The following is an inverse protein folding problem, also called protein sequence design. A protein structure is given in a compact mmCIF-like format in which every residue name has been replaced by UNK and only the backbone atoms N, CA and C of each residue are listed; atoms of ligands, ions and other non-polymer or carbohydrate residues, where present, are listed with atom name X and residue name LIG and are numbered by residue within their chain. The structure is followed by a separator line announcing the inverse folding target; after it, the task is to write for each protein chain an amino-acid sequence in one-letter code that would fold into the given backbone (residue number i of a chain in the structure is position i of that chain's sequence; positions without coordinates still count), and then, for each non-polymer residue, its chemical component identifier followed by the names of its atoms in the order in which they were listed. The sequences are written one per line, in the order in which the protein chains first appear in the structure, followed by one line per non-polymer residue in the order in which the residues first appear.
data_IF_674562029464
#
_entry.id   IF_674562029464
#
_cell.length_a   1.000
_cell.length_b   1.000
_cell.length_c   1.000
_cell.angle_alpha   90.00
_cell.angle_beta   90.00
_cell.angle_gamma   90.00
#
_symmetry.space_group_name_H-M   'P 1'
#
loop_
_entity.id
_entity.type
_entity.pdbx_description
1 polymer ?
#
# COMPACT_ATOMS: atom_id res chain seq x y z
N UNK A 1 -10.72 -18.94 -6.62
CA UNK A 1 -11.40 -17.82 -5.47
C UNK A 1 -10.03 -17.27 -4.91
N UNK A 2 -9.78 -16.15 -5.36
CA UNK A 2 -8.67 -15.66 -4.87
C UNK A 2 -9.03 -14.18 -3.40
N UNK A 3 -8.64 -14.97 -2.42
CA UNK A 3 -8.93 -14.07 -1.25
C UNK A 3 -8.62 -12.93 -1.33
N UNK A 4 -9.00 -12.19 -1.26
CA UNK A 4 -8.87 -10.39 -1.48
C UNK A 4 -8.36 -10.21 -0.34
N UNK A 5 -8.26 -10.38 0.87
CA UNK A 5 -7.80 -10.30 1.99
C UNK A 5 -5.82 -10.24 2.29
N UNK A 6 -5.20 -10.76 1.25
CA UNK A 6 -3.84 -10.63 1.60
C UNK A 6 -3.54 -8.95 0.85
N UNK A 7 -2.52 -9.03 1.94
CA UNK A 7 -2.10 -7.35 2.28
C UNK A 7 -0.25 -7.72 2.12
N UNK A 8 0.50 -6.77 1.68
CA UNK A 8 1.79 -6.69 1.41
C UNK A 8 2.36 -5.84 2.02
N UNK A 9 3.26 -5.51 3.23
CA UNK A 9 3.86 -5.02 4.09
C UNK A 9 5.43 -4.48 3.44
N UNK A 10 5.42 -3.60 2.85
CA UNK A 10 6.52 -3.49 2.16
C UNK A 10 7.72 -2.06 2.90
N UNK A 11 8.51 -2.58 3.19
CA UNK A 11 9.74 -1.77 3.98
C UNK A 11 9.46 -1.41 5.00
N UNK A 12 8.44 -2.21 6.08
CA UNK A 12 8.32 -2.03 7.56
C UNK A 12 9.22 -2.45 8.38
N UNK A 13 9.14 -2.10 9.41
CA UNK A 13 10.32 -2.57 10.55
C UNK A 13 9.78 -4.21 11.32
N UNK A 14 10.21 -4.52 11.62
CA UNK A 14 9.40 -5.87 12.59
C UNK A 14 8.30 -5.24 13.63
N UNK A 15 8.20 -4.10 14.53
CA UNK A 15 7.12 -3.22 15.02
C UNK A 15 6.43 -2.71 14.27
N UNK A 16 6.27 -2.35 13.27
CA UNK A 16 5.99 -1.36 12.19
C UNK A 16 4.94 -2.65 11.30
N UNK A 17 5.65 -3.84 11.27
CA UNK A 17 4.85 -4.82 10.22
C UNK A 17 3.99 -5.66 11.71
N UNK A 18 4.32 -5.65 12.64
CA UNK A 18 3.52 -6.80 13.60
C UNK A 18 2.27 -5.26 13.99
N UNK A 19 2.25 -4.41 14.17
CA UNK A 19 1.18 -3.39 14.26
C UNK A 19 0.17 -2.90 13.53
N UNK A 20 0.33 -3.31 12.08
CA UNK A 20 -0.37 -3.46 10.81
C UNK A 20 -1.21 -4.91 10.70
N UNK A 21 -0.43 -6.01 11.39
CA UNK A 21 -0.46 -7.54 11.19
C UNK A 21 -1.85 -7.63 12.51
N UNK A 22 -1.42 -6.62 13.72
CA UNK A 22 -2.39 -6.97 15.05
C UNK A 22 -3.57 -5.89 14.56
N UNK A 23 -3.75 -4.99 13.79
CA UNK A 23 -4.50 -3.93 12.91
C UNK A 23 -5.92 -5.01 11.83
N UNK A 24 -4.74 -5.57 11.55
CA UNK A 24 -5.16 -6.23 10.18
C UNK A 24 -5.13 -8.34 10.65
N UNK A 25 -5.60 -8.45 11.67
CA UNK A 25 -5.93 -9.68 12.01
C UNK A 25 -6.48 -10.17 11.23
N UNK A 26 -7.57 -9.80 10.83
CA UNK A 26 -8.62 -11.04 9.80
C UNK A 26 -7.74 -10.74 8.23
N UNK A 27 -6.80 -10.36 8.18
CA UNK A 27 -6.30 -10.26 6.67
C UNK A 27 -4.90 -10.89 6.97
N UNK A 28 -4.46 -11.93 5.85
CA UNK A 28 -2.79 -12.04 5.83
C UNK A 28 -1.91 -11.22 5.04
N UNK A 29 -1.39 -10.71 6.63
CA UNK A 29 -0.41 -9.82 5.95
C UNK A 29 1.03 -10.51 5.39
N UNK A 30 1.65 -10.55 4.69
CA UNK A 30 2.93 -10.82 4.41
C UNK A 30 4.00 -9.57 4.50
N UNK A 31 5.28 -9.54 5.27
CA UNK A 31 6.11 -8.40 5.04
C UNK A 31 7.05 -9.03 3.51
N UNK A 32 7.50 -7.76 2.95
CA UNK A 32 8.34 -7.68 2.36
C UNK A 32 9.73 -6.85 2.09
N UNK A 33 10.33 -6.95 2.29
CA UNK A 33 12.01 -6.19 2.32
C UNK A 33 11.98 -5.05 1.03
N UNK A 34 11.87 -3.89 0.80
CA UNK A 34 12.11 -2.96 -0.01
C UNK A 34 14.01 -2.99 0.09
N UNK A 35 14.19 -3.66 -1.11
CA UNK A 35 16.03 -3.72 -1.16
C UNK A 35 15.91 -2.67 -2.09
N UNK A 36 16.64 -1.30 -2.04
CA UNK A 36 16.62 -0.14 -3.19
C UNK A 36 16.31 -0.59 -4.68
N UNK A 37 14.99 -0.30 -4.63
CA UNK A 37 14.19 -0.64 -6.22
C UNK A 37 14.21 -1.39 -6.84
N UNK A 38 14.17 -2.75 -5.67
CA UNK A 38 13.90 -4.14 -6.59
C UNK A 38 12.56 -4.38 -5.27
N UNK A 39 11.43 -4.70 -6.26
CA UNK A 39 10.41 -5.47 -4.82
C UNK A 39 9.59 -6.46 -5.45
N UNK A 40 10.03 -7.38 -4.84
CA UNK A 40 9.58 -8.77 -4.69
C UNK A 40 8.62 -9.68 -5.11
N UNK A 41 7.25 -8.67 -4.88
CA UNK A 41 6.30 -8.73 -5.65
C UNK A 41 6.18 -9.12 -7.11
N UNK A 42 7.37 -8.73 -8.19
CA UNK A 42 6.91 -9.26 -9.56
C UNK A 42 7.40 -10.63 -9.36
N UNK A 43 7.72 -11.68 -8.44
CA UNK A 43 7.86 -12.93 -8.42
C UNK A 43 6.43 -13.86 -7.10
N UNK A 44 5.60 -13.09 -7.36
CA UNK A 44 4.35 -13.20 -6.36
C UNK A 44 3.40 -13.96 -7.19
N UNK A 45 3.33 -15.56 -6.75
CA UNK A 45 2.24 -16.22 -7.90
C UNK A 45 0.88 -15.53 -7.68
N UNK A 46 0.39 -14.56 -6.55
CA UNK A 46 -1.10 -14.13 -6.06
C UNK A 46 -1.20 -12.45 -6.08
N UNK A 47 -1.56 -11.96 -7.12
CA UNK A 47 -2.06 -10.29 -6.87
C UNK A 47 -2.33 -9.87 -5.40
N UNK A 48 -2.05 -9.50 -4.49
CA UNK A 48 -2.31 -8.97 -3.48
C UNK A 48 -3.62 -7.86 -3.64
N UNK A 49 -4.51 -7.97 -2.36
CA UNK A 49 -5.69 -6.92 -2.70
C UNK A 49 -5.34 -5.42 -2.21
N UNK A 50 -4.33 -5.65 -1.31
CA UNK A 50 -3.41 -4.16 -0.77
C UNK A 50 -2.04 -4.11 -0.74
N UNK A 51 -1.32 -2.84 -0.87
CA UNK A 51 -0.51 -3.02 -0.59
C UNK A 51 0.09 -1.79 0.42
N UNK A 52 0.79 -1.99 1.70
CA UNK A 52 1.10 -1.30 2.31
C UNK A 52 2.56 -1.34 2.46
N UNK A 53 2.76 0.43 2.02
CA UNK A 53 4.36 0.81 1.34
C UNK A 53 4.77 1.85 3.12
N UNK A 54 5.85 1.32 3.52
CA UNK A 54 6.62 2.84 4.43
C UNK A 54 7.41 3.24 3.83
N UNK A 55 7.20 4.69 3.67
CA UNK A 55 8.03 5.36 3.72
C UNK A 55 9.28 5.54 3.72
N UNK A 56 10.07 5.95 2.59
CA UNK A 56 12.04 5.39 3.36
C UNK A 56 12.32 6.66 3.84
N UNK A 57 13.26 7.45 3.95
CA UNK A 57 13.96 8.52 4.03
C UNK A 57 14.04 8.87 3.03
N UNK A 58 14.40 8.65 1.84
CA UNK A 58 14.42 8.85 0.75
C UNK A 58 13.17 8.64 -0.61
N UNK A 59 12.84 9.84 -0.45
CA UNK A 59 11.33 10.32 -1.78
C UNK A 59 11.33 9.44 -2.77
N UNK A 60 12.79 9.20 -2.90
CA UNK A 60 12.99 9.20 -4.60
C UNK A 60 13.12 7.24 -4.50
N UNK A 61 13.32 6.86 -3.59
CA UNK A 61 12.91 5.09 -3.18
C UNK A 61 11.46 4.81 -3.21
N UNK A 62 10.71 5.84 -2.17
CA UNK A 62 9.75 5.38 -1.93
C UNK A 62 8.55 5.42 -3.40
N UNK A 63 8.75 6.12 -4.23
CA UNK A 63 8.41 6.86 -5.52
C UNK A 63 8.71 5.71 -6.89
N UNK A 64 9.92 5.25 -6.57
CA UNK A 64 10.37 4.53 -7.54
C UNK A 64 9.74 2.80 -7.34
N UNK A 65 9.48 2.52 -6.17
CA UNK A 65 8.55 1.55 -5.65
C UNK A 65 7.13 2.20 -6.36
N UNK A 66 6.56 2.61 -5.59
CA UNK A 66 5.35 2.70 -6.31
C UNK A 66 4.84 2.61 -8.10
N UNK A 67 6.22 3.25 -8.56
CA UNK A 67 6.12 3.08 -9.77
C UNK A 67 6.64 2.08 -9.99
N UNK A 68 7.05 1.26 -10.01
CA UNK A 68 7.15 0.01 -10.07
C UNK A 68 5.91 -1.30 -9.42
N UNK A 69 5.61 -0.86 -8.53
CA UNK A 69 4.24 -1.26 -8.68
C UNK A 69 3.06 -1.44 -9.56
N UNK A 70 3.26 0.05 -9.88
CA UNK A 70 2.33 0.30 -11.43
C UNK A 70 2.79 -0.20 -12.96
N UNK A 71 4.07 -0.25 -13.06
CA UNK A 71 4.30 -0.21 -14.19
C UNK A 71 4.24 -1.91 -14.37
N UNK A 72 3.72 -3.00 -13.61
CA UNK A 72 3.39 -4.70 -13.41
C UNK A 72 1.87 -4.44 -13.92
N UNK A 73 1.15 -4.83 -15.29
CA UNK A 73 -0.60 -4.99 -15.01
C UNK A 73 -0.91 -5.86 -13.74
N UNK A 74 -0.53 -6.68 -13.57
CA UNK A 74 -1.21 -7.50 -12.21
C UNK A 74 -0.91 -6.49 -10.96
N UNK A 75 -0.59 -5.75 -10.65
CA UNK A 75 -0.27 -4.79 -9.48
C UNK A 75 -1.18 -3.08 -9.79
N UNK A 76 -0.79 -3.01 -11.47
CA UNK A 76 -1.59 -1.36 -11.63
C UNK A 76 -2.65 -1.06 -11.01
N UNK A 77 -3.89 -2.58 -11.01
CA UNK A 77 -5.60 -2.30 -10.46
C UNK A 77 -5.23 -2.86 -8.77
N UNK A 78 -3.92 -2.75 -8.46
CA UNK A 78 -4.44 -2.79 -6.86
C UNK A 78 -3.93 -1.61 -5.77
N UNK A 79 -4.73 -1.46 -4.96
CA UNK A 79 -4.53 0.23 -4.04
C UNK A 79 -3.25 -0.02 -3.70
N UNK A 80 -2.25 0.89 -3.27
CA UNK A 80 -1.14 1.32 -2.52
C UNK A 80 -1.46 2.26 -1.72
N UNK A 81 -1.52 1.85 -0.18
CA UNK A 81 -1.44 2.52 0.83
C UNK A 81 -0.02 3.16 1.85
N UNK A 82 0.25 4.08 1.41
CA UNK A 82 1.29 4.97 1.79
C UNK A 82 1.63 5.32 3.06
N UNK A 83 2.20 4.31 3.77
CA UNK A 83 2.38 4.82 5.50
C UNK A 83 3.26 5.80 5.56
N UNK A 84 3.37 7.03 6.09
CA UNK A 84 4.13 8.21 5.90
C UNK A 84 4.27 8.76 7.56
N UNK A 85 5.24 9.50 8.02
CA UNK A 85 5.19 10.06 9.33
C UNK A 85 5.61 11.55 8.94
N UNK A 86 4.97 12.73 9.52
CA UNK A 86 4.80 14.19 9.31
C UNK A 86 5.79 14.39 8.82
N UNK A 87 6.83 13.86 8.26
CA UNK A 87 8.43 14.53 7.77
C UNK A 87 8.60 14.31 6.68
N UNK A 88 7.69 13.42 6.06
CA UNK A 88 7.12 12.42 4.71
C UNK A 88 6.17 13.07 4.31
N UNK A 89 5.17 14.24 4.51
CA UNK A 89 4.00 14.65 3.70
C UNK A 89 4.51 14.81 2.32
N UNK A 90 5.75 15.25 2.36
CA UNK A 90 5.61 15.55 0.14
C UNK A 90 5.59 14.59 -0.25
N UNK A 91 5.85 13.67 0.41
CA UNK A 91 6.24 11.97 -0.18
C UNK A 91 4.35 11.95 -0.67
N UNK A 92 3.21 11.54 0.52
CA UNK A 92 2.38 11.39 0.58
C UNK A 92 1.23 12.22 -0.30
N UNK A 93 1.96 13.61 -0.55
CA UNK A 93 1.22 14.29 -1.67
C UNK A 93 1.63 14.03 -2.66
N UNK A 94 2.87 13.37 -3.42
CA UNK A 94 3.12 13.23 -4.67
C UNK A 94 2.47 11.67 -5.04
N UNK A 95 2.43 10.65 -3.70
CA UNK A 95 1.91 9.30 -4.21
C UNK A 95 0.13 9.38 -4.65
N UNK A 96 -0.40 10.44 -3.32
CA UNK A 96 -1.93 10.68 -4.08
C UNK A 96 -1.98 11.14 -5.14
N UNK A 97 -1.24 11.85 -6.30
CA UNK A 97 -1.01 12.43 -7.44
C UNK A 97 -1.19 10.98 -8.70
N UNK A 98 -0.46 9.82 -8.12
CA UNK A 98 0.24 8.80 -8.81
C UNK A 98 -1.70 8.16 -8.96
N UNK A 99 -2.80 8.40 -8.59
CA UNK A 99 -4.20 7.36 -8.55
C UNK A 99 -4.29 6.06 -8.35
N UNK A 100 -5.15 5.35 -7.33
CA UNK A 100 -5.09 4.11 -7.11
C UNK A 100 -3.88 3.92 -5.95
N UNK A 101 -3.22 5.55 -5.30
CA UNK A 101 -2.71 5.37 -4.22
C UNK A 101 -2.68 6.23 -3.42
N UNK A 102 -3.06 5.92 -2.18
CA UNK A 102 -3.14 7.09 -1.18
C UNK A 102 -2.12 7.14 -0.04
N UNK A 103 -2.47 7.90 1.23
CA UNK A 103 -1.74 7.77 2.18
C UNK A 103 -2.53 7.70 3.43
N UNK A 104 -1.56 7.29 4.43
CA UNK A 104 -1.81 7.38 6.23
C UNK A 104 -1.01 7.80 6.87
N UNK A 105 -0.84 8.44 8.00
CA UNK A 105 0.12 9.30 8.80
C UNK A 105 0.50 8.33 10.23
N UNK A 106 1.97 8.38 10.30
CA UNK A 106 2.24 7.89 11.56
C UNK A 106 2.21 8.30 12.60
N UNK A 107 1.41 8.04 13.84
CA UNK A 107 0.90 6.84 14.33
C UNK A 107 -0.32 6.88 13.81
N UNK A 108 -0.70 5.63 13.82
CA UNK A 108 -2.19 5.37 13.27
C UNK A 108 -2.98 4.06 14.00
N UNK A 109 -4.20 3.87 14.45
CA UNK A 109 -4.84 3.27 15.15
C UNK A 109 -5.85 2.50 14.05
N UNK A 110 -5.95 0.82 14.80
CA UNK A 110 -6.72 0.11 13.59
C UNK A 110 -7.69 0.86 13.22
N UNK A 111 -9.11 1.38 13.68
CA UNK A 111 -9.65 2.27 12.81
C UNK A 111 -9.61 3.23 11.70
N UNK A 112 -8.28 3.37 11.89
CA UNK A 112 -8.12 5.32 10.85
C UNK A 112 -7.44 3.76 9.82
N UNK A 113 -6.62 2.71 9.85
CA UNK A 113 -6.33 1.71 8.89
C UNK A 113 -7.32 1.21 8.34
N UNK A 114 -8.25 0.50 9.10
CA UNK A 114 -9.34 -0.03 7.94
C UNK A 114 -10.07 0.87 7.47
N UNK A 115 -10.57 2.08 8.30
CA UNK A 115 -11.54 3.27 7.64
C UNK A 115 -10.78 3.57 6.31
N UNK A 116 -9.51 3.79 6.34
CA UNK A 116 -8.98 3.65 4.92
C UNK A 116 -9.17 2.94 3.84
N UNK A 117 -8.56 1.97 4.40
CA UNK A 117 -8.56 1.16 3.42
C UNK A 117 -10.31 0.38 2.81
N UNK A 118 -11.05 0.40 3.35
CA UNK A 118 -12.50 0.85 2.75
C UNK A 118 -12.60 1.83 2.34
N UNK A 119 -12.78 3.05 2.50
CA UNK A 119 -12.45 4.28 1.09
C UNK A 119 -11.42 4.02 0.25
N UNK A 120 -10.46 3.81 0.22
CA UNK A 120 -10.09 3.09 -0.97
C UNK A 120 -10.68 2.15 -1.48
N UNK A 121 -11.27 0.98 -0.96
CA UNK A 121 -12.22 0.24 -1.94
C UNK A 121 -13.67 0.35 -2.15
N UNK A 122 -14.09 1.85 -1.77
CA UNK A 122 -15.01 2.90 -2.35
C UNK A 122 -15.00 3.36 -3.47
N UNK A 123 -13.86 4.13 -3.46
CA UNK A 123 -13.47 4.57 -4.71
C UNK A 123 -13.17 4.17 -5.77
N UNK A 124 -12.46 2.60 -5.51
CA UNK A 124 -11.92 1.85 -6.59
C UNK A 124 -13.38 1.27 -7.23
N UNK A 125 -14.87 1.36 -6.64
CA UNK A 125 -15.92 0.19 -6.79
C UNK A 125 -16.47 1.53 -7.67
N UNK A 126 -16.38 2.58 -7.49
CA UNK A 126 -16.87 3.83 -8.06
C UNK A 126 -16.35 4.37 -9.62
N UNK A 127 -15.27 3.86 -9.16
CA UNK A 127 -14.82 4.55 -10.76
C UNK A 127 -15.00 3.63 -11.93
N UNK A 128 -15.38 2.33 -11.64
CA UNK A 128 -15.95 1.43 -12.65
C UNK A 128 -17.30 1.45 -13.07
N UNK A 129 -18.38 2.26 -12.34
CA UNK A 129 -19.50 2.78 -12.43
C UNK A 129 -19.83 4.20 -13.31
N UNK A 130 -19.18 4.77 -13.24
CA UNK A 130 -18.87 6.07 -14.02
C UNK A 130 -18.26 6.14 -15.61
N UNK A 131 -18.30 4.77 -16.20
CA UNK A 131 -17.82 4.80 -17.65
C UNK A 131 -18.94 4.34 -18.40
N UNK A 132 -20.17 5.20 -18.68
CA UNK A 132 -21.17 4.73 -19.55
C UNK A 132 -21.60 6.01 -20.50
#
# INVERSE_FOLDING_TARGET
MVDSSMVIVAGASEEEFDHVKQCLSDWQCVAESLNDGETAVSSMPVTPGLFVVYAQKSEKSTLAICEQLRNSPETLAVPILLVISRYEITQGSAVKRMGNATFIMTPFKEEELRDKIEQMKKEFNNHELSGN
#
